data_IF_032466130034
#
_entry.id   IF_032466130034
#
_cell.length_a   1.000
_cell.length_b   1.000
_cell.length_c   1.000
_cell.angle_alpha   90.00
_cell.angle_beta   90.00
_cell.angle_gamma   90.00
#
_symmetry.space_group_name_H-M   'P 1'
#
loop_
_entity.id
_entity.type
_entity.pdbx_description
1 polymer ?
#
# COMPACT_ATOMS: atom_id res chain seq x y z
N UNK A 1 -17.84 -16.40 -14.05
CA UNK A 1 -18.60 -15.40 -12.99
C UNK A 1 -17.55 -14.73 -12.09
N UNK A 2 -16.59 -16.03 -11.57
CA UNK A 2 -15.65 -16.04 -10.63
C UNK A 2 -14.37 -14.56 -10.86
N UNK A 3 -14.00 -14.95 -12.13
CA UNK A 3 -12.52 -14.26 -12.64
C UNK A 3 -13.06 -12.81 -12.75
N UNK A 4 -13.92 -12.02 -12.85
CA UNK A 4 -14.68 -10.87 -13.09
C UNK A 4 -14.74 -10.01 -11.99
N UNK A 5 -15.18 -10.94 -11.05
CA UNK A 5 -15.49 -10.32 -9.15
C UNK A 5 -13.74 -10.33 -8.53
N UNK A 6 -12.89 -11.02 -9.01
CA UNK A 6 -11.75 -11.33 -8.22
C UNK A 6 -10.67 -10.05 -9.10
N UNK A 7 -11.17 -9.33 -10.43
CA UNK A 7 -10.91 -8.79 -11.01
C UNK A 7 -10.88 -7.35 -10.44
N UNK A 8 -12.26 -6.88 -10.47
CA UNK A 8 -12.81 -6.09 -9.94
C UNK A 8 -12.42 -5.65 -8.45
N UNK A 9 -12.29 -6.40 -7.71
CA UNK A 9 -11.79 -6.23 -6.17
C UNK A 9 -10.13 -5.28 -6.16
N UNK A 10 -9.21 -6.67 -7.27
CA UNK A 10 -8.48 -6.15 -7.10
C UNK A 10 -8.01 -5.17 -7.95
N UNK A 11 -8.33 -4.32 -8.52
CA UNK A 11 -8.75 -3.12 -9.16
C UNK A 11 -9.49 -2.35 -7.88
N UNK A 12 -10.33 -2.41 -7.43
CA UNK A 12 -10.82 -1.40 -6.10
C UNK A 12 -9.62 -1.68 -4.89
N UNK A 13 -8.86 -2.42 -4.93
CA UNK A 13 -7.49 -2.71 -4.16
C UNK A 13 -6.18 -1.09 -4.20
N UNK A 14 -5.92 -1.42 -5.98
CA UNK A 14 -5.04 -0.86 -6.00
C UNK A 14 -5.04 0.86 -6.36
N UNK A 15 -6.59 0.69 -6.61
CA UNK A 15 -7.23 2.30 -6.89
C UNK A 15 -7.28 2.57 -5.30
N UNK A 16 -7.83 1.90 -4.15
CA UNK A 16 -7.88 2.79 -2.99
C UNK A 16 -5.65 2.71 -2.93
N UNK A 17 -5.22 1.75 -2.67
CA UNK A 17 -4.03 2.10 -2.05
C UNK A 17 -3.40 3.61 -3.11
N UNK A 18 -3.41 4.03 -4.21
CA UNK A 18 -3.22 4.75 -4.84
C UNK A 18 -3.40 5.88 -4.52
N UNK A 19 -4.86 6.04 -4.00
CA UNK A 19 -5.31 7.29 -3.60
C UNK A 19 -4.90 7.49 -2.04
N UNK A 20 -4.65 6.35 -1.75
CA UNK A 20 -4.03 6.84 -0.19
C UNK A 20 -2.52 7.54 0.06
N UNK A 21 -1.84 6.20 -0.62
CA UNK A 21 -0.50 6.96 -0.30
C UNK A 21 0.25 7.14 -1.59
N UNK A 22 0.23 6.16 -2.06
CA UNK A 22 0.78 5.82 -3.81
C UNK A 22 2.25 5.63 -3.37
N UNK A 23 2.52 3.93 -3.87
CA UNK A 23 3.64 3.23 -4.02
C UNK A 23 5.18 3.90 -4.24
N UNK A 24 4.72 4.76 -4.95
CA UNK A 24 5.91 5.44 -5.95
C UNK A 24 6.22 6.47 -5.04
N UNK A 25 5.51 7.55 -4.30
CA UNK A 25 5.49 8.76 -3.12
C UNK A 25 6.26 7.95 -2.30
N UNK A 26 5.67 6.64 -2.06
CA UNK A 26 6.07 6.11 -0.48
C UNK A 26 7.71 5.68 -0.44
N UNK A 27 7.81 5.26 -1.81
CA UNK A 27 9.47 4.61 -1.87
C UNK A 27 10.45 6.18 -1.74
N UNK A 28 9.58 7.32 -2.46
CA UNK A 28 10.54 8.49 -2.55
C UNK A 28 10.80 9.30 -1.34
N UNK A 29 10.33 9.00 -0.57
CA UNK A 29 9.92 9.45 0.56
C UNK A 29 11.91 9.59 1.59
N UNK A 30 12.31 8.41 1.59
CA UNK A 30 13.80 8.64 1.74
C UNK A 30 14.31 10.05 1.12
N UNK A 31 14.12 10.53 -0.02
CA UNK A 31 14.61 11.24 -0.36
C UNK A 31 14.10 12.61 0.01
N UNK A 32 13.07 13.11 0.61
CA UNK A 32 12.51 14.02 1.01
C UNK A 32 12.84 15.32 2.44
N UNK A 33 13.85 14.41 3.15
CA UNK A 33 14.82 15.51 3.71
C UNK A 33 14.40 15.67 5.11
N UNK A 34 12.40 16.27 5.02
CA UNK A 34 11.79 16.84 6.26
C UNK A 34 11.06 15.51 6.65
N UNK A 35 11.27 13.48 6.47
CA UNK A 35 10.28 12.99 7.14
C UNK A 35 11.35 12.15 7.91
N UNK A 36 11.32 11.19 9.24
CA UNK A 36 11.67 11.06 10.18
C UNK A 36 12.33 9.66 9.39
N UNK A 37 13.22 8.97 9.54
CA UNK A 37 13.83 8.05 8.54
C UNK A 37 13.18 6.56 8.71
N UNK A 38 12.36 6.64 10.52
CA UNK A 38 11.97 5.61 10.83
C UNK A 38 10.43 5.71 10.14
N UNK A 39 9.55 6.40 9.70
CA UNK A 39 8.22 6.78 8.62
C UNK A 39 8.85 6.30 6.85
N UNK A 40 10.39 6.49 6.86
CA UNK A 40 10.61 6.28 5.64
C UNK A 40 10.64 5.08 5.10
N UNK A 41 11.70 4.14 6.07
CA UNK A 41 11.41 3.13 6.28
C UNK A 41 10.20 2.14 6.23
N UNK A 42 9.15 2.52 7.33
CA UNK A 42 7.66 1.89 7.01
C UNK A 42 7.10 2.14 5.75
N UNK A 43 7.34 3.54 5.42
CA UNK A 43 6.72 3.94 3.95
C UNK A 43 7.70 2.80 2.56
N UNK A 44 8.99 2.09 2.81
CA UNK A 44 9.16 1.42 1.91
C UNK A 44 8.88 0.11 2.47
N UNK A 45 8.49 -0.51 3.79
CA UNK A 45 7.95 -1.52 4.00
C UNK A 45 6.77 -1.63 3.37
N UNK A 46 5.33 -0.69 3.13
CA UNK A 46 4.19 -0.47 2.71
C UNK A 46 4.62 -1.07 1.18
N UNK A 47 4.98 -0.06 0.90
CA UNK A 47 5.22 -0.41 -0.98
C UNK A 47 5.69 -1.67 -1.17
N UNK A 48 6.42 -2.55 -0.13
CA UNK A 48 6.87 -3.81 -0.54
C UNK A 48 5.93 -4.87 -0.65
N UNK A 49 4.88 -4.41 0.42
CA UNK A 49 3.68 -5.04 0.68
C UNK A 49 2.80 -4.60 -0.35
N UNK A 50 2.27 -3.91 -0.53
CA UNK A 50 1.78 -3.74 -1.64
C UNK A 50 2.01 -4.72 -3.16
N UNK A 51 3.26 -4.46 -3.16
CA UNK A 51 4.23 -5.48 -4.44
C UNK A 51 3.83 -6.99 -4.30
N UNK A 52 3.98 -7.19 -3.35
CA UNK A 52 3.83 -8.53 -2.73
C UNK A 52 2.43 -8.81 -2.83
N UNK A 53 1.32 -8.34 -2.46
CA UNK A 53 -0.26 -8.47 -2.69
C UNK A 53 -0.22 -8.62 -4.31
N UNK A 54 0.11 -7.87 -4.84
CA UNK A 54 0.17 -8.23 -6.45
C UNK A 54 0.84 -9.08 -6.98
N UNK A 55 1.97 -9.56 -6.90
CA UNK A 55 2.91 -10.46 -7.34
C UNK A 55 2.12 -12.24 -6.64
N UNK A 56 1.59 -11.91 -5.60
CA UNK A 56 0.75 -12.87 -5.32
C UNK A 56 -0.22 -13.34 -5.92
N UNK A 57 -1.25 -12.39 -6.04
CA UNK A 57 -2.26 -12.23 -6.94
C UNK A 57 -1.96 -12.87 -8.78
N UNK A 58 -1.07 -11.86 -9.29
CA UNK A 58 -0.73 -12.77 -10.37
C UNK A 58 -0.24 -14.10 -10.60
N UNK A 59 0.44 -15.07 -9.36
CA UNK A 59 0.99 -15.91 -9.85
C UNK A 59 -0.42 -16.72 -9.33
N UNK A 60 -1.58 -16.43 -8.66
CA UNK A 60 -2.96 -17.54 -7.95
C UNK A 60 -3.72 -17.39 -9.59
N UNK A 61 -3.54 -15.78 -10.57
CA UNK A 61 -4.55 -15.92 -11.77
C UNK A 61 -3.15 -16.49 -12.88
N UNK A 62 -2.22 -16.84 -12.66
CA UNK A 62 -1.54 -17.89 -13.54
C UNK A 62 -1.38 -19.12 -13.23
N UNK A 63 -1.55 -20.06 -11.87
CA UNK A 63 -1.92 -20.95 -12.11
C UNK A 63 -2.85 -21.65 -11.88
N UNK A 64 -3.94 -20.94 -11.62
CA UNK A 64 -5.47 -21.14 -11.61
C UNK A 64 -5.84 -21.22 -10.10
N UNK A 65 -5.01 -21.10 -9.30
CA UNK A 65 -5.45 -21.05 -7.54
C UNK A 65 -6.47 -20.16 -6.99
N UNK A 66 -7.27 -20.64 -6.29
CA UNK A 66 -7.92 -20.07 -5.51
C UNK A 66 -7.69 -18.90 -4.84
N UNK A 67 -8.04 -17.90 -4.32
CA UNK A 67 -7.52 -16.44 -3.62
C UNK A 67 -6.59 -16.58 -2.44
N UNK A 68 -4.81 -16.47 -2.54
CA UNK A 68 -4.73 -16.52 -1.77
C UNK A 68 -4.26 -15.34 -1.17
N UNK A 69 -4.74 -14.27 -1.65
CA UNK A 69 -4.29 -12.84 -0.70
C UNK A 69 -5.52 -12.40 -0.22
N UNK A 70 -6.65 -13.13 -0.34
CA UNK A 70 -7.83 -12.50 0.96
C UNK A 70 -8.25 -11.62 1.18
N UNK A 71 -9.79 -10.91 1.19
CA UNK A 71 -9.96 -9.55 1.98
C UNK A 71 -9.72 -9.21 2.95
N UNK A 72 -9.38 -9.98 3.98
CA UNK A 72 -8.66 -9.56 5.29
C UNK A 72 -7.56 -9.07 5.18
N UNK A 73 -6.53 -9.33 4.16
CA UNK A 73 -5.17 -9.04 3.83
C UNK A 73 -4.81 -7.73 2.92
N UNK A 74 -6.12 -7.47 2.37
CA UNK A 74 -6.10 -6.37 1.25
C UNK A 74 -6.47 -5.25 2.22
N UNK A 75 -7.83 -5.57 3.07
CA UNK A 75 -8.29 -4.77 4.12
C UNK A 75 -7.13 -4.46 5.31
N UNK A 76 -6.62 -5.23 5.84
CA UNK A 76 -5.36 -4.75 6.98
C UNK A 76 -4.27 -3.68 6.44
N UNK A 77 -4.15 -4.44 4.92
CA UNK A 77 -2.96 -3.25 4.39
C UNK A 77 -3.65 -2.12 3.87
N UNK A 78 -4.64 -1.67 4.05
CA UNK A 78 -5.30 -0.81 3.64
C UNK A 78 -5.44 0.11 4.26
N UNK A 79 -5.65 -0.18 5.48
CA UNK A 79 -5.88 0.33 6.82
C UNK A 79 -3.96 0.52 7.29
N UNK A 80 -3.51 0.09 7.39
CA UNK A 80 -2.33 0.26 7.30
C UNK A 80 -1.26 1.75 7.11
N UNK A 81 -1.78 1.49 5.29
CA UNK A 81 -2.10 2.24 4.50
C UNK A 81 -2.48 3.81 5.37
N UNK A 82 -3.67 4.27 5.86
CA UNK A 82 -4.40 5.05 6.08
C UNK A 82 -4.09 5.73 7.38
N UNK A 83 -3.76 4.57 7.96
CA UNK A 83 -2.68 4.67 9.64
C UNK A 83 -1.55 5.66 9.42
N UNK A 84 -0.20 4.94 8.41
CA UNK A 84 0.65 5.47 8.15
C UNK A 84 0.33 7.33 7.54
N UNK A 85 -0.32 7.34 6.01
CA UNK A 85 -0.76 8.48 6.16
C UNK A 85 -1.20 9.91 6.77
N UNK A 86 -1.69 9.33 7.95
CA UNK A 86 -1.98 10.29 9.09
C UNK A 86 -1.11 10.58 9.43
N UNK A 87 -0.44 9.87 10.29
CA UNK A 87 0.86 9.43 10.94
C UNK A 87 1.97 10.70 9.99
N UNK A 88 2.48 9.95 8.55
CA UNK A 88 3.29 11.07 7.61
C UNK A 88 2.30 12.90 7.53
N UNK A 89 1.05 12.95 8.23
CA UNK A 89 0.84 14.40 7.51
C UNK A 89 1.02 14.82 8.91
N UNK A 90 0.87 14.12 10.13
CA UNK A 90 1.21 14.86 11.16
C UNK A 90 3.09 15.27 11.60
N UNK A 91 3.42 14.59 11.12
CA UNK A 91 4.63 14.54 10.96
C UNK A 91 5.49 15.74 10.12
N UNK A 92 4.68 16.12 9.13
CA UNK A 92 4.57 17.22 7.74
C UNK A 92 4.12 18.38 8.63
N UNK A 93 3.10 18.13 9.59
CA UNK A 93 3.01 19.40 9.97
C UNK A 93 3.24 19.71 11.45
N UNK A 94 4.08 19.01 12.01
CA UNK A 94 5.04 19.38 13.28
C UNK A 94 6.85 19.61 12.55
N UNK A 95 7.07 19.41 11.40
CA UNK A 95 8.66 19.13 10.96
C UNK A 95 8.13 21.06 10.20
N UNK A 96 7.29 21.71 10.10
CA UNK A 96 6.69 22.86 9.61
C UNK A 96 7.11 24.39 10.44
N UNK A 97 7.82 24.11 11.32
CA UNK A 97 7.65 24.51 12.87
C UNK A 97 9.17 24.67 12.96
N UNK A 98 9.97 24.92 12.64
CA UNK A 98 11.46 25.65 13.14
C UNK A 98 11.74 26.56 11.51
#
# INVERSE_FOLDING_TARGET
>A
MAYQADFERIAGFIYGFHRIANPEKLRALAGEGAVPASLCERGAALARRFDAVLADWQEDARLERGDSVGDARIAALLQDTRDFEAELAYARTQGGAY
#
